data_IF_880929164072
#
_entry.id   IF_880929164072
#
_cell.length_a   1.000
_cell.length_b   1.000
_cell.length_c   1.000
_cell.angle_alpha   90.00
_cell.angle_beta   90.00
_cell.angle_gamma   90.00
#
_symmetry.space_group_name_H-M   'P 1'
#
loop_
_entity.id
_entity.type
_entity.pdbx_description
1 polymer ?
#
# COMPACT_ATOMS: atom_id res chain seq x y z
N UNK A 1 2.15 -20.64 -1.25
CA UNK A 1 2.05 -20.20 -2.23
C UNK A 1 3.16 -19.95 -3.15
N UNK A 2 2.72 -19.66 -4.35
CA UNK A 2 3.50 -18.96 -5.55
C UNK A 2 3.46 -17.22 -5.63
N UNK A 3 4.52 -17.00 -6.61
CA UNK A 3 4.60 -15.81 -6.59
C UNK A 3 3.71 -14.75 -6.83
N UNK A 4 3.21 -15.60 -7.81
CA UNK A 4 1.60 -14.74 -8.17
C UNK A 4 0.72 -14.56 -7.30
N UNK A 5 0.64 -15.93 -6.31
CA UNK A 5 -0.30 -15.40 -5.27
C UNK A 5 -0.16 -14.17 -4.15
N UNK A 6 1.35 -14.46 -3.68
CA UNK A 6 1.88 -13.44 -3.14
C UNK A 6 2.09 -11.90 -3.45
N UNK A 7 1.82 -11.68 -5.02
CA UNK A 7 1.96 -10.82 -5.69
C UNK A 7 0.38 -10.00 -5.95
N UNK A 8 -0.22 -10.13 -5.99
CA UNK A 8 -1.98 -10.33 -5.88
C UNK A 8 -2.23 -10.04 -4.13
N UNK A 9 -1.82 -10.80 -3.29
CA UNK A 9 -2.09 -10.66 -1.97
C UNK A 9 -1.37 -9.09 -1.52
N UNK A 10 -0.22 -8.77 -2.13
CA UNK A 10 0.06 -7.33 -2.09
C UNK A 10 -0.46 -6.10 -2.46
N UNK A 11 -1.13 -6.64 -3.80
CA UNK A 11 -1.39 -5.28 -4.35
C UNK A 11 -2.77 -5.04 -3.54
N UNK A 12 -4.08 -6.52 -3.11
CA UNK A 12 -5.09 -6.21 -2.90
C UNK A 12 -4.70 -5.32 -0.79
N UNK A 13 -3.84 -5.59 -0.64
CA UNK A 13 -3.23 -5.06 0.64
C UNK A 13 -2.69 -3.67 0.73
N UNK A 14 -2.16 -3.36 -0.47
CA UNK A 14 -1.77 -1.78 -1.02
C UNK A 14 -3.49 -1.16 -1.15
N UNK A 15 -4.00 -1.87 -1.45
CA UNK A 15 -5.38 -1.34 -1.84
C UNK A 15 -6.36 -0.79 -0.24
N UNK A 16 -6.35 -1.76 0.42
CA UNK A 16 -6.84 -2.40 1.94
C UNK A 16 -6.07 -1.06 2.91
N UNK A 17 -5.08 -0.92 2.87
CA UNK A 17 -4.27 -0.09 3.43
C UNK A 17 -4.46 1.53 3.45
N UNK A 18 -4.66 1.73 1.82
CA UNK A 18 -4.81 3.21 1.43
C UNK A 18 -6.24 3.75 2.03
N UNK A 19 -7.49 2.75 1.45
CA UNK A 19 -8.78 2.72 1.74
C UNK A 19 -8.66 3.01 3.84
N UNK A 20 -8.04 2.47 4.87
CA UNK A 20 -7.56 2.60 5.95
C UNK A 20 -7.28 4.55 6.05
N UNK A 21 -6.45 4.09 5.54
CA UNK A 21 -5.48 5.63 5.59
C UNK A 21 -6.08 6.96 5.13
N UNK A 22 -6.92 6.70 4.60
CA UNK A 22 -7.92 8.01 4.39
C UNK A 22 -9.00 8.32 4.70
N UNK A 23 -9.39 7.25 5.89
CA UNK A 23 -10.27 7.29 6.96
C UNK A 23 -10.06 8.02 7.86
N UNK A 24 -8.18 8.39 8.43
CA UNK A 24 -7.69 8.70 9.27
C UNK A 24 -7.39 10.42 9.29
N UNK A 25 -7.36 11.07 10.14
CA UNK A 25 -6.43 12.10 10.52
C UNK A 25 -5.11 11.65 10.37
N UNK A 26 -4.59 12.53 8.77
CA UNK A 26 -3.36 12.80 8.56
C UNK A 26 -1.99 12.64 9.62
N UNK A 27 -2.26 13.14 10.55
CA UNK A 27 -1.27 13.88 11.60
C UNK A 27 -1.42 12.74 13.00
N UNK A 28 -2.57 11.56 13.02
CA UNK A 28 -2.93 10.53 13.90
C UNK A 28 -1.48 9.61 13.88
N UNK A 29 -1.21 9.10 15.37
CA UNK A 29 -0.60 7.76 15.43
C UNK A 29 -0.70 7.06 14.05
N UNK A 30 -2.01 6.87 14.69
CA UNK A 30 -2.66 5.33 13.31
C UNK A 30 -2.84 5.96 11.99
N UNK A 31 -2.80 7.34 11.23
CA UNK A 31 -2.03 7.32 9.98
C UNK A 31 -0.52 7.37 9.78
N UNK A 32 0.22 7.50 10.70
CA UNK A 32 1.62 7.26 10.97
C UNK A 32 2.17 5.86 10.48
N UNK A 33 1.06 5.13 11.68
CA UNK A 33 1.87 3.31 11.34
C UNK A 33 1.62 2.98 10.10
N UNK A 34 -0.05 3.27 9.94
CA UNK A 34 0.04 2.74 8.68
C UNK A 34 0.43 3.08 7.24
N UNK A 35 1.54 4.46 7.42
CA UNK A 35 2.27 4.72 6.57
C UNK A 35 3.61 4.16 6.61
N UNK A 36 3.37 3.88 7.32
CA UNK A 36 5.14 2.67 7.26
C UNK A 36 5.14 1.88 6.14
N UNK A 37 3.66 0.88 6.41
CA UNK A 37 3.04 -0.62 5.77
C UNK A 37 3.02 0.17 3.99
N UNK A 38 2.65 1.43 4.21
CA UNK A 38 2.14 1.63 2.63
C UNK A 38 3.10 1.84 1.82
N UNK A 39 4.60 2.53 2.50
CA UNK A 39 5.84 2.69 2.04
C UNK A 39 6.40 1.51 1.88
N UNK A 40 6.33 0.23 2.73
CA UNK A 40 6.85 -0.88 2.34
C UNK A 40 6.30 -1.82 1.19
N UNK A 41 5.30 -1.93 1.26
CA UNK A 41 4.43 -2.27 0.30
C UNK A 41 4.86 -1.30 -1.71
N UNK A 42 4.50 -0.01 -0.99
CA UNK A 42 5.10 0.78 -2.39
C UNK A 42 6.72 0.49 -2.97
N UNK A 43 7.49 0.02 -1.81
CA UNK A 43 8.71 -0.37 -2.29
C UNK A 43 8.43 -1.47 -3.08
N UNK A 44 8.25 -2.54 -2.11
CA UNK A 44 7.57 -4.50 -2.49
C UNK A 44 7.23 -4.20 -4.02
N UNK A 45 6.38 -3.91 -4.29
CA UNK A 45 5.34 -3.44 -5.67
C UNK A 45 6.37 -3.11 -7.00
N UNK A 46 6.90 -1.96 -6.50
CA UNK A 46 7.79 -1.36 -7.81
C UNK A 46 9.12 -2.50 -8.04
N UNK A 47 9.36 -3.08 -7.23
CA UNK A 47 10.50 -4.08 -7.16
C UNK A 47 9.92 -5.14 -7.72
N UNK A 48 9.03 -5.16 -7.78
CA UNK A 48 8.01 -6.57 -9.07
C UNK A 48 7.51 -5.97 -10.10
N UNK A 49 8.11 -4.93 -10.55
CA UNK A 49 7.64 -4.09 -11.80
C UNK A 49 6.24 -3.65 -11.87
N UNK A 50 5.41 -3.38 -11.08
CA UNK A 50 4.29 -3.20 -10.82
C UNK A 50 3.71 -1.71 -11.08
N UNK A 51 2.98 -1.50 -11.97
CA UNK A 51 2.68 0.11 -12.23
C UNK A 51 1.87 0.69 -11.48
N UNK A 52 2.04 1.59 -10.52
CA UNK A 52 1.37 1.74 -9.16
C UNK A 52 0.49 3.15 -9.59
N UNK A 53 0.84 3.79 -10.80
CA UNK A 53 -0.33 4.69 -11.47
C UNK A 53 -1.57 4.84 -10.88
N UNK A 54 -2.24 4.16 -11.04
CA UNK A 54 -3.81 3.79 -10.63
C UNK A 54 -3.67 3.00 -9.26
N UNK A 55 -2.81 2.68 -8.48
CA UNK A 55 -3.11 2.18 -7.47
C UNK A 55 -2.70 2.67 -6.02
N UNK A 56 -1.61 3.65 -6.27
CA UNK A 56 -1.47 4.61 -5.73
C UNK A 56 -2.34 6.11 -5.99
N UNK A 57 -3.53 6.09 -4.71
CA UNK A 57 -4.07 6.73 -4.61
C UNK A 57 -4.13 7.82 -3.12
N UNK A 58 -3.32 7.37 -2.59
CA UNK A 58 -2.43 8.86 -1.09
C UNK A 58 -1.65 9.44 -1.87
N UNK A 59 -1.02 9.00 -2.66
CA UNK A 59 0.00 10.00 -3.73
C UNK A 59 1.29 10.92 -2.49
N UNK A 60 1.46 9.93 -1.72
CA UNK A 60 2.59 10.17 -1.10
C UNK A 60 3.77 9.79 -1.54
#
# INVERSE_FOLDING_TARGET
MTDKELLQKNVEEFSRLQSYMKLCEKDSEVYQAMRIRYVELKVILTAFGVNLNELDVIME
#
